data_IF_180156003477
#
_entry.id   IF_180156003477
#
_cell.length_a   1.000
_cell.length_b   1.000
_cell.length_c   1.000
_cell.angle_alpha   90.00
_cell.angle_beta   90.00
_cell.angle_gamma   90.00
#
_symmetry.space_group_name_H-M   'P 1'
#
loop_
_entity.id
_entity.type
_entity.pdbx_description
1 polymer ?
#
# COMPACT_ATOMS: atom_id res chain seq x y z
N UNK A 1 2.37 -20.14 7.45
CA UNK A 1 2.89 -19.61 7.12
C UNK A 1 2.13 -17.97 7.48
N UNK A 2 3.16 -17.27 7.85
CA UNK A 2 3.40 -16.10 8.70
C UNK A 2 2.53 -14.72 7.51
N UNK A 3 2.02 -13.69 8.34
CA UNK A 3 1.52 -12.17 7.31
C UNK A 3 2.68 -11.77 7.38
N UNK A 4 3.28 -10.64 6.66
CA UNK A 4 3.64 -9.36 6.51
C UNK A 4 3.51 -8.39 6.27
N UNK A 5 3.64 -6.97 6.91
CA UNK A 5 3.53 -5.74 7.23
C UNK A 5 4.51 -4.90 5.74
N UNK A 6 3.73 -3.99 4.82
CA UNK A 6 4.76 -3.72 3.76
C UNK A 6 4.20 -2.51 4.09
N UNK A 7 5.11 -1.52 3.92
CA UNK A 7 4.84 -0.13 2.99
C UNK A 7 4.69 -0.19 1.74
N UNK A 8 3.63 0.22 1.07
CA UNK A 8 3.74 0.67 -0.36
C UNK A 8 3.54 2.07 -0.43
N UNK A 9 4.93 2.43 -1.29
CA UNK A 9 4.57 4.03 -1.74
C UNK A 9 5.27 3.82 -2.91
N UNK A 10 4.27 5.50 -3.80
CA UNK A 10 4.83 5.50 -4.94
C UNK A 10 5.89 5.99 -5.52
N UNK A 11 5.99 6.26 -6.07
CA UNK A 11 7.55 6.75 -6.97
C UNK A 11 7.32 7.87 -8.05
N UNK A 12 6.01 7.88 -8.37
CA UNK A 12 5.51 8.65 -9.41
C UNK A 12 5.32 9.99 -8.75
N UNK A 13 5.09 11.44 -9.50
CA UNK A 13 4.60 12.43 -8.92
C UNK A 13 3.02 12.47 -7.87
N UNK A 14 2.85 12.89 -6.90
CA UNK A 14 1.53 12.54 -5.91
C UNK A 14 1.39 13.98 -6.12
N UNK A 15 -0.25 14.88 -6.57
CA UNK A 15 -0.19 15.94 -6.94
C UNK A 15 -1.30 16.34 -5.38
N UNK A 16 -2.29 17.01 -5.24
CA UNK A 16 -3.08 17.28 -4.12
C UNK A 16 -3.91 16.12 -4.57
N UNK A 17 -5.17 15.52 -3.29
CA UNK A 17 -6.00 14.97 -2.89
C UNK A 17 -5.73 13.53 -3.63
N UNK A 18 -4.29 12.96 -3.63
CA UNK A 18 -3.70 11.76 -3.86
C UNK A 18 -3.29 10.92 -3.00
N UNK A 19 -3.53 9.62 -2.81
CA UNK A 19 -2.44 8.32 -1.85
C UNK A 19 -1.48 8.77 -2.64
N UNK A 20 -0.24 8.92 -1.33
CA UNK A 20 1.20 8.22 -2.08
C UNK A 20 1.63 7.27 -1.06
N UNK A 21 1.28 6.97 -0.38
CA UNK A 21 1.27 5.33 0.35
C UNK A 21 0.08 5.15 1.36
N UNK A 22 0.99 3.62 1.51
CA UNK A 22 0.09 2.67 2.31
C UNK A 22 0.76 1.75 3.02
N UNK A 23 0.48 0.92 4.39
CA UNK A 23 0.65 0.18 5.30
C UNK A 23 0.12 -0.86 5.31
N UNK A 24 -0.23 -2.04 4.50
CA UNK A 24 -0.59 -2.89 4.64
C UNK A 24 0.05 -4.37 5.03
N UNK A 25 -1.32 -5.22 5.33
CA UNK A 25 -0.51 -6.76 5.76
C UNK A 25 -0.85 -7.62 4.44
N UNK A 26 -0.24 -8.35 4.01
CA UNK A 26 -0.14 -9.68 3.25
C UNK A 26 0.56 -10.79 3.24
N UNK A 27 0.54 -11.20 2.08
CA UNK A 27 1.72 -12.81 2.29
C UNK A 27 3.12 -12.69 1.64
N UNK A 28 3.08 -11.71 0.59
CA UNK A 28 4.26 -11.29 -0.18
C UNK A 28 3.97 -9.90 -0.89
N UNK A 29 5.12 -9.17 -1.47
CA UNK A 29 5.16 -7.78 -1.81
C UNK A 29 4.18 -8.00 -3.24
N UNK A 30 4.44 -8.99 -4.22
CA UNK A 30 3.45 -8.86 -5.56
C UNK A 30 2.04 -8.88 -5.03
N UNK A 31 1.21 -9.34 -3.56
CA UNK A 31 0.03 -9.34 -3.31
C UNK A 31 0.34 -8.13 -2.43
N UNK A 32 0.82 -6.95 -2.00
CA UNK A 32 0.84 -5.87 -1.19
C UNK A 32 0.49 -4.90 -2.41
N UNK A 33 1.29 -5.15 -3.54
CA UNK A 33 0.70 -4.28 -4.83
C UNK A 33 -0.52 -3.95 -4.66
N UNK A 34 -1.37 -5.12 -5.15
CA UNK A 34 -2.92 -5.52 -5.24
C UNK A 34 -3.95 -4.69 -4.17
N UNK A 35 -3.47 -4.19 -3.38
CA UNK A 35 -4.06 -3.81 -1.90
C UNK A 35 -3.70 -1.87 -2.13
N UNK A 36 -4.99 -1.65 -2.32
CA UNK A 36 -5.26 0.22 -2.77
C UNK A 36 -6.45 0.42 -1.44
N UNK A 37 -5.78 1.78 -1.14
CA UNK A 37 -6.77 2.53 -0.35
C UNK A 37 -7.92 3.03 -0.51
N UNK A 38 -8.23 3.16 -1.47
CA UNK A 38 -9.59 4.22 -2.06
C UNK A 38 -9.98 3.10 -3.20
N UNK A 39 -11.23 2.18 -3.44
CA UNK A 39 -11.87 2.23 -4.71
C UNK A 39 -11.93 3.29 -5.62
N UNK A 40 -11.88 4.67 -5.06
CA UNK A 40 -12.53 5.92 -5.43
C UNK A 40 -11.46 6.96 -5.70
N UNK A 41 -11.16 7.16 -6.81
CA UNK A 41 -9.79 7.79 -6.92
C UNK A 41 -9.02 7.46 -8.38
N UNK A 42 -8.02 8.21 -8.96
CA UNK A 42 -6.93 7.78 -10.23
C UNK A 42 -6.40 6.60 -9.89
N UNK A 43 -6.32 5.67 -10.07
CA UNK A 43 -6.06 3.94 -10.42
C UNK A 43 -4.69 3.98 -9.31
N UNK A 44 -4.69 3.73 -8.12
CA UNK A 44 -3.97 3.89 -6.71
C UNK A 44 -2.54 4.26 -7.02
N UNK A 45 -2.06 3.51 -8.50
CA UNK A 45 -1.07 3.68 -9.19
C UNK A 45 -0.71 1.97 -9.88
N UNK A 46 -0.25 2.17 -11.28
CA UNK A 46 0.40 0.90 -11.85
C UNK A 46 1.65 0.55 -10.65
N UNK A 47 1.19 -1.04 -10.75
CA UNK A 47 2.43 -1.90 -10.35
C UNK A 47 4.15 -1.31 -10.40
N UNK A 48 4.26 -0.79 -11.75
CA UNK A 48 5.57 -0.52 -11.91
C UNK A 48 6.00 0.81 -11.54
N UNK A 49 4.96 1.95 -10.61
CA UNK A 49 4.94 3.24 -10.05
C UNK A 49 4.72 2.99 -8.26
N UNK A 50 5.11 1.99 -8.10
CA UNK A 50 4.60 0.59 -6.75
C UNK A 50 6.40 0.29 -5.84
N UNK A 51 7.11 1.47 -5.22
CA UNK A 51 7.52 0.79 -4.51
C UNK A 51 6.93 -0.22 -3.01
N UNK A 52 7.96 -1.39 -2.71
CA UNK A 52 7.02 -2.23 -1.76
C UNK A 52 8.73 -2.45 -0.78
N UNK A 53 8.47 -1.90 0.43
CA UNK A 53 9.32 -2.52 1.59
C UNK A 53 9.12 -3.30 2.43
N UNK A 54 9.80 -4.43 3.22
CA UNK A 54 8.44 -4.75 4.38
C UNK A 54 9.64 -4.59 5.41
N UNK A 55 8.18 -3.62 6.57
CA UNK A 55 8.54 -3.46 7.56
C UNK A 55 8.30 -3.83 8.89
N UNK A 56 7.96 -5.26 8.56
CA UNK A 56 7.62 -6.55 9.63
C UNK A 56 6.85 -7.29 9.15
N UNK A 57 6.61 -8.01 10.23
CA UNK A 57 5.92 -9.67 10.49
C UNK A 57 4.31 -9.37 11.15
N UNK A 58 3.37 -10.07 10.83
CA UNK A 58 2.09 -10.03 11.38
C UNK A 58 1.52 -11.19 12.37
N UNK A 59 1.46 -11.06 13.47
CA UNK A 59 0.55 -12.23 14.07
C UNK A 59 -0.60 -12.64 13.77
N UNK A 60 -1.56 -11.75 13.50
CA UNK A 60 -2.86 -11.77 12.26
C UNK A 60 -2.61 -12.42 11.09
N UNK A 61 -3.61 -13.11 11.14
CA UNK A 61 -3.90 -13.95 9.63
C UNK A 61 -5.10 -13.11 8.64
N UNK A 62 -5.12 -11.76 9.22
CA UNK A 62 -5.99 -11.05 8.32
C UNK A 62 -5.33 -9.98 6.81
N UNK A 63 -5.94 -10.06 6.29
CA UNK A 63 -5.21 -9.13 5.01
C UNK A 63 -6.09 -7.74 4.84
N UNK A 64 -5.40 -6.66 4.56
CA UNK A 64 -5.68 -5.65 4.37
C UNK A 64 -5.08 -4.53 5.42
N UNK A 65 -5.53 -3.04 4.76
CA UNK A 65 -5.24 -1.49 5.00
C UNK A 65 -4.53 -1.49 6.66
N UNK A 66 -3.43 -1.35 7.39
CA UNK A 66 -3.24 -0.83 8.52
C UNK A 66 -3.47 0.60 8.48
N UNK A 67 -2.79 1.64 7.38
CA UNK A 67 -2.48 2.68 7.74
C UNK A 67 -2.88 3.39 6.08
N UNK A 68 -3.51 4.31 5.75
CA UNK A 68 -3.04 5.12 4.29
C UNK A 68 -2.49 6.63 4.47
N UNK A 69 -2.05 6.86 3.54
CA UNK A 69 -0.74 8.32 3.97
C UNK A 69 -2.31 9.02 2.18
N UNK A 70 -2.53 9.77 2.74
CA UNK A 70 -3.58 11.00 2.05
C UNK A 70 -2.94 12.01 1.81
N UNK A 71 -2.49 13.14 0.39
CA UNK A 71 -1.49 14.27 0.71
C UNK A 71 -3.23 15.40 0.37
N UNK A 72 -3.86 15.25 1.85
CA UNK A 72 -4.59 16.55 1.72
C UNK A 72 -4.35 17.89 1.11
N UNK A 73 -4.60 18.64 0.29
CA UNK A 73 -4.36 19.80 -0.34
C UNK A 73 -5.14 20.97 1.04
#
# INVERSE_FOLDING_TARGET
>A
MGMNIYLVSRTDEVDYDEYDAVVVVAHNAKEAKTIKPSDYGKEWETPENLQVLLVGTANRKRKGIILASFKAG
#
